data_IF_772542373266
#
_entry.id   IF_772542373266
#
_cell.length_a   1.000
_cell.length_b   1.000
_cell.length_c   1.000
_cell.angle_alpha   90.00
_cell.angle_beta   90.00
_cell.angle_gamma   90.00
#
_symmetry.space_group_name_H-M   'P 1'
#
loop_
_entity.id
_entity.type
_entity.pdbx_description
1 polymer ?
#
# COMPACT_ATOMS: atom_id res chain seq x y z
N UNK A 1 -16.17 -23.33 123.60
CA UNK A 1 -16.74 -22.25 122.67
C UNK A 1 -15.13 -21.85 121.50
N UNK A 2 -14.06 -21.86 122.39
CA UNK A 2 -12.95 -21.83 121.71
C UNK A 2 -12.73 -22.89 121.08
N UNK A 3 -12.68 -23.84 121.13
CA UNK A 3 -12.42 -25.21 120.43
C UNK A 3 -13.04 -25.01 118.78
N UNK A 4 -14.50 -24.27 118.48
CA UNK A 4 -15.41 -23.94 117.52
C UNK A 4 -14.73 -22.86 116.47
N UNK A 5 -14.61 -22.05 117.47
CA UNK A 5 -13.76 -20.54 116.94
C UNK A 5 -12.49 -20.73 116.13
N UNK A 6 -11.84 -21.61 116.85
CA UNK A 6 -10.74 -22.23 116.49
C UNK A 6 -10.57 -23.14 115.19
N UNK A 7 -11.67 -23.87 114.75
CA UNK A 7 -11.95 -24.61 113.84
C UNK A 7 -12.13 -23.45 112.66
N UNK A 8 -13.60 -22.47 112.46
CA UNK A 8 -13.58 -21.77 112.01
C UNK A 8 -12.34 -20.90 111.16
N UNK A 9 -11.47 -20.32 112.09
CA UNK A 9 -10.51 -19.72 111.56
C UNK A 9 -9.46 -20.32 110.93
N UNK A 10 -8.97 -22.00 111.15
CA UNK A 10 -8.42 -22.39 110.57
C UNK A 10 -8.63 -22.88 109.04
N UNK A 11 -10.28 -22.90 108.94
CA UNK A 11 -11.36 -23.23 107.56
C UNK A 11 -11.37 -21.79 106.95
N UNK A 12 -11.18 -20.38 107.45
CA UNK A 12 -11.09 -19.05 106.95
C UNK A 12 -9.42 -18.70 106.34
N UNK A 13 -8.18 -19.23 106.90
CA UNK A 13 -6.89 -19.21 106.54
C UNK A 13 -7.08 -20.02 105.46
N UNK A 14 -7.50 -21.47 105.12
CA UNK A 14 -7.24 -22.55 103.77
C UNK A 14 -7.86 -21.68 103.12
N UNK A 15 -9.59 -21.01 103.34
CA UNK A 15 -9.95 -20.98 102.07
C UNK A 15 -9.67 -19.77 101.62
N UNK A 16 -8.95 -18.45 102.33
CA UNK A 16 -8.33 -17.54 101.72
C UNK A 16 -7.00 -18.06 101.24
N UNK A 17 -6.14 -18.71 101.59
CA UNK A 17 -4.86 -19.59 100.49
C UNK A 17 -5.29 -20.03 99.41
N UNK A 18 -6.31 -20.31 99.51
CA UNK A 18 -7.19 -21.48 98.29
C UNK A 18 -7.79 -20.25 97.23
N UNK A 19 -8.20 -19.75 97.79
CA UNK A 19 -8.69 -17.94 96.76
C UNK A 19 -7.51 -17.48 96.34
N UNK A 20 -6.51 -17.46 96.86
CA UNK A 20 -5.37 -15.98 96.42
C UNK A 20 -4.37 -17.33 95.39
N UNK A 21 -4.37 -18.70 95.64
CA UNK A 21 -4.05 -19.53 94.64
C UNK A 21 -4.54 -19.60 93.00
N UNK A 22 -5.96 -19.62 93.84
CA UNK A 22 -6.55 -19.54 92.31
C UNK A 22 -6.54 -18.35 91.90
N UNK A 23 -6.76 -16.82 92.10
CA UNK A 23 -6.54 -15.74 91.59
C UNK A 23 -4.97 -15.36 91.06
N UNK A 24 -3.98 -15.77 91.58
CA UNK A 24 -2.81 -16.39 90.90
C UNK A 24 -2.87 -16.92 89.65
N UNK A 25 -3.19 -18.11 89.48
CA UNK A 25 -3.59 -18.86 88.56
C UNK A 25 -4.54 -18.43 87.52
N UNK A 26 -5.81 -17.53 87.62
CA UNK A 26 -6.58 -16.81 86.96
C UNK A 26 -5.76 -15.36 86.25
N UNK A 27 -5.11 -14.58 86.95
CA UNK A 27 -4.11 -13.84 86.49
C UNK A 27 -2.86 -14.03 85.61
N UNK A 28 -2.60 -15.38 86.14
CA UNK A 28 -1.32 -15.93 84.91
C UNK A 28 -1.84 -16.36 83.76
N UNK A 29 -3.21 -16.95 83.74
CA UNK A 29 -3.86 -17.22 82.38
C UNK A 29 -4.30 -16.09 81.76
N UNK A 30 -4.64 -14.96 82.37
CA UNK A 30 -4.97 -13.76 81.76
C UNK A 30 -3.92 -13.32 81.12
N UNK A 31 -2.71 -12.96 81.43
CA UNK A 31 -1.70 -12.82 81.23
C UNK A 31 -1.23 -13.75 79.83
N UNK A 32 -1.08 -14.63 80.14
CA UNK A 32 -1.02 -15.91 78.75
C UNK A 32 -2.19 -15.40 77.35
N UNK A 33 -2.81 -15.54 77.74
CA UNK A 33 -3.86 -15.04 76.83
C UNK A 33 -3.84 -13.70 75.77
N UNK A 34 -3.75 -12.53 76.75
CA UNK A 34 -3.05 -11.18 76.53
C UNK A 34 -2.07 -10.92 75.47
N UNK A 35 -0.96 -12.21 75.94
CA UNK A 35 0.43 -12.20 75.19
C UNK A 35 0.09 -12.89 74.19
N UNK A 36 -0.53 -13.87 73.87
CA UNK A 36 -0.89 -14.95 72.68
C UNK A 36 -1.97 -13.87 71.79
N UNK A 37 -3.04 -13.48 72.41
CA UNK A 37 -3.91 -12.12 71.30
C UNK A 37 -2.75 -11.07 70.87
N UNK A 38 -2.05 -10.49 71.60
CA UNK A 38 -1.21 -9.65 70.87
C UNK A 38 -0.20 -9.81 69.73
N UNK A 39 0.37 -11.26 69.97
CA UNK A 39 1.00 -11.39 69.21
C UNK A 39 0.45 -12.21 67.71
N UNK A 40 -0.95 -12.83 68.04
CA UNK A 40 -1.78 -13.01 66.72
C UNK A 40 -2.37 -11.36 65.85
N UNK A 41 -2.17 -10.59 66.92
CA UNK A 41 -2.36 -9.53 66.08
C UNK A 41 -1.51 -8.39 65.44
N UNK A 42 -0.14 -9.01 66.09
CA UNK A 42 0.98 -8.67 64.97
C UNK A 42 1.54 -9.42 63.61
N UNK A 43 1.31 -10.97 63.71
CA UNK A 43 1.10 -11.57 62.90
C UNK A 43 0.14 -11.32 61.83
N UNK A 44 -0.60 -11.16 62.02
CA UNK A 44 -2.31 -10.68 61.26
C UNK A 44 -1.73 -9.48 60.43
N UNK A 45 -1.47 -8.19 61.55
CA UNK A 45 -0.92 -7.01 60.70
C UNK A 45 0.02 -7.15 59.84
N UNK A 46 1.03 -8.17 60.08
CA UNK A 46 2.47 -8.06 58.94
C UNK A 46 2.12 -9.03 57.87
N UNK A 47 1.55 -9.93 58.26
CA UNK A 47 0.71 -10.55 56.69
C UNK A 47 -0.38 -9.70 55.92
N UNK A 48 -1.14 -9.07 56.36
CA UNK A 48 -2.06 -7.58 55.69
C UNK A 48 -1.23 -6.90 55.27
N UNK A 49 0.17 -6.53 56.00
CA UNK A 49 0.83 -5.44 55.52
C UNK A 49 1.92 -5.91 54.28
N UNK A 50 2.33 -7.15 54.13
CA UNK A 50 2.68 -8.19 52.99
C UNK A 50 2.12 -8.52 51.62
N UNK A 51 1.13 -8.83 52.27
CA UNK A 51 -0.38 -8.78 51.30
C UNK A 51 -0.37 -7.51 50.40
N UNK A 52 -0.47 -6.74 51.11
CA UNK A 52 -0.95 -5.49 50.33
C UNK A 52 0.31 -4.79 49.32
N UNK A 53 1.00 -5.30 49.96
CA UNK A 53 2.75 -4.73 49.53
C UNK A 53 2.88 -5.14 48.10
N UNK A 54 2.64 -6.84 48.31
CA UNK A 54 2.83 -7.24 47.02
C UNK A 54 1.70 -7.17 45.84
N UNK A 55 0.43 -7.23 46.36
CA UNK A 55 -0.56 -6.61 45.68
C UNK A 55 -0.29 -5.03 44.69
N UNK A 56 0.16 -4.29 45.52
CA UNK A 56 1.11 -3.11 44.66
C UNK A 56 2.12 -3.11 44.18
N UNK A 57 2.72 -3.97 44.34
CA UNK A 57 3.61 -4.66 43.29
C UNK A 57 3.51 -5.24 42.02
N UNK A 58 2.06 -6.57 42.33
CA UNK A 58 1.86 -7.11 40.81
C UNK A 58 0.99 -5.63 40.62
N UNK A 59 0.28 -4.99 40.67
CA UNK A 59 -0.17 -3.84 39.84
C UNK A 59 0.92 -3.21 38.94
N UNK A 60 1.74 -2.24 39.92
CA UNK A 60 2.71 -1.84 38.99
C UNK A 60 3.43 -2.39 38.09
N UNK A 61 3.53 -3.83 38.05
CA UNK A 61 4.48 -4.74 36.90
C UNK A 61 3.32 -4.94 36.27
N UNK A 62 2.31 -5.16 36.32
CA UNK A 62 0.65 -4.90 35.09
C UNK A 62 0.79 -3.86 34.62
N UNK A 63 0.42 -2.63 34.83
CA UNK A 63 0.64 -1.24 34.51
C UNK A 63 1.88 -1.18 33.88
N UNK A 64 3.15 -1.26 34.14
CA UNK A 64 4.25 -1.18 33.43
C UNK A 64 3.96 -2.16 31.56
N UNK A 65 3.96 -3.45 32.24
CA UNK A 65 3.60 -4.74 31.02
C UNK A 65 2.68 -4.14 29.86
N UNK A 66 1.01 -3.25 30.26
CA UNK A 66 0.46 -2.68 30.10
C UNK A 66 0.47 -1.60 28.97
N UNK A 67 1.67 -0.57 29.72
CA UNK A 67 2.12 0.83 28.76
C UNK A 67 3.27 0.25 27.83
N UNK A 68 3.98 -0.87 28.09
CA UNK A 68 5.05 -1.18 27.15
C UNK A 68 4.47 -1.63 25.65
N UNK A 69 2.80 -2.69 25.91
CA UNK A 69 2.53 -3.69 24.86
C UNK A 69 1.95 -2.13 23.93
N UNK A 70 0.99 -1.62 24.52
CA UNK A 70 0.22 -0.01 23.92
C UNK A 70 1.53 0.66 23.04
N UNK A 71 2.65 0.87 23.68
CA UNK A 71 3.48 1.69 22.62
C UNK A 71 3.99 0.64 21.62
N UNK A 72 4.18 -0.75 21.92
CA UNK A 72 4.51 -1.46 20.66
C UNK A 72 3.14 -1.66 19.93
N UNK A 73 2.34 -1.73 20.11
CA UNK A 73 1.27 -1.53 19.46
C UNK A 73 1.20 -0.13 18.68
N UNK A 74 1.75 0.98 19.17
CA UNK A 74 1.60 1.98 18.23
C UNK A 74 2.36 2.33 17.27
N UNK A 75 3.94 1.40 17.77
CA UNK A 75 4.62 1.85 17.12
C UNK A 75 4.59 0.95 15.29
N UNK A 76 4.14 -0.45 15.61
CA UNK A 76 3.08 -1.32 14.97
C UNK A 76 2.54 -0.43 13.92
N UNK A 77 1.76 0.06 14.10
CA UNK A 77 0.84 0.98 13.75
C UNK A 77 0.97 2.53 12.99
N UNK A 78 2.16 3.26 13.38
CA UNK A 78 2.80 4.06 12.93
C UNK A 78 3.47 3.72 11.54
N UNK A 79 4.31 2.38 11.73
CA UNK A 79 4.73 1.64 11.13
C UNK A 79 4.36 1.34 9.96
N UNK A 80 2.78 0.83 9.57
CA UNK A 80 2.08 0.81 8.79
C UNK A 80 2.09 1.28 8.13
N UNK A 81 1.14 3.13 8.84
CA UNK A 81 1.11 4.10 8.23
C UNK A 81 2.14 4.58 7.27
N UNK A 82 3.51 4.52 7.86
CA UNK A 82 4.83 5.12 6.82
C UNK A 82 4.32 4.50 5.49
N UNK A 83 4.35 3.22 5.79
CA UNK A 83 3.88 2.50 4.77
C UNK A 83 3.39 2.56 3.84
N UNK A 84 2.32 2.96 3.83
CA UNK A 84 0.65 3.19 3.01
C UNK A 84 1.07 4.76 2.47
N UNK A 85 1.39 6.08 3.01
CA UNK A 85 2.15 7.26 2.96
C UNK A 85 3.21 6.91 1.50
N UNK A 86 4.41 6.06 1.97
CA UNK A 86 5.34 5.95 0.97
C UNK A 86 4.56 5.09 -0.27
N UNK A 87 3.48 4.31 -0.23
CA UNK A 87 3.15 3.45 -1.43
C UNK A 87 1.86 4.54 -2.22
N UNK A 88 0.98 5.24 -1.09
CA UNK A 88 0.89 6.61 -1.88
C UNK A 88 1.40 7.43 -3.20
N UNK A 89 2.77 7.78 -2.28
CA UNK A 89 3.58 8.87 -2.77
C UNK A 89 4.51 8.02 -4.30
N UNK A 90 4.36 6.73 -4.08
CA UNK A 90 4.76 6.66 -5.15
C UNK A 90 3.88 6.63 -6.27
N UNK A 91 2.24 5.99 -6.00
CA UNK A 91 0.98 5.83 -7.06
C UNK A 91 1.40 6.96 -7.74
N UNK A 92 0.72 8.34 -6.80
CA UNK A 92 1.05 9.80 -7.53
C UNK A 92 2.17 10.12 -8.03
N UNK A 93 2.93 9.43 -7.86
CA UNK A 93 4.46 9.96 -8.87
C UNK A 93 3.95 9.64 -10.00
N UNK A 94 3.91 7.79 -10.18
CA UNK A 94 3.55 7.54 -10.98
C UNK A 94 2.17 8.04 -12.00
N UNK A 95 1.61 8.38 -11.76
CA UNK A 95 -0.07 9.35 -12.19
C UNK A 95 0.78 10.68 -12.81
N UNK A 96 1.22 10.97 -11.86
CA UNK A 96 1.87 12.42 -12.58
C UNK A 96 2.84 12.28 -13.54
N UNK A 97 3.64 11.46 -13.55
CA UNK A 97 4.69 10.88 -14.41
C UNK A 97 4.21 10.36 -16.22
N UNK A 98 3.07 9.42 -15.65
CA UNK A 98 2.51 9.30 -16.77
C UNK A 98 1.47 10.26 -17.59
N UNK A 99 0.64 11.16 -16.32
CA UNK A 99 -0.14 12.28 -17.29
C UNK A 99 0.92 13.21 -17.54
N UNK A 100 1.85 13.78 -16.77
CA UNK A 100 3.28 14.23 -17.86
C UNK A 100 3.65 14.12 -19.07
N UNK A 101 3.81 12.76 -18.98
CA UNK A 101 4.46 12.29 -20.49
C UNK A 101 3.03 12.20 -21.35
N UNK A 102 1.76 11.98 -21.13
CA UNK A 102 1.22 12.00 -22.03
C UNK A 102 0.82 13.43 -22.78
N UNK A 103 0.79 14.89 -21.70
CA UNK A 103 0.79 15.93 -21.65
C UNK A 103 1.81 16.87 -22.11
N UNK A 104 3.11 15.83 -22.62
CA UNK A 104 4.26 16.63 -23.34
C UNK A 104 4.33 16.05 -24.81
N UNK A 105 3.62 17.00 -25.57
CA UNK A 105 4.08 17.08 -27.02
C UNK A 105 5.75 16.96 -26.97
N UNK A 106 6.09 15.72 -26.96
CA UNK A 106 7.09 14.97 -27.17
C UNK A 106 7.90 15.36 -28.85
N UNK A 107 8.62 16.34 -29.08
CA UNK A 107 8.92 16.77 -30.79
C UNK A 107 10.27 16.55 -30.59
N UNK A 108 11.07 15.76 -31.71
CA UNK A 108 11.79 15.52 -32.25
C UNK A 108 12.47 16.26 -33.53
N UNK A 109 13.03 17.32 -33.57
CA UNK A 109 13.28 18.30 -34.76
C UNK A 109 14.48 18.33 -35.25
N UNK A 110 15.21 17.97 -36.64
CA UNK A 110 15.99 18.59 -36.94
C UNK A 110 15.50 19.31 -38.47
N UNK A 111 16.70 19.25 -39.12
CA UNK A 111 16.84 20.44 -40.21
C UNK A 111 15.68 19.98 -41.32
N UNK A 112 15.60 19.00 -41.47
CA UNK A 112 14.87 18.33 -42.45
C UNK A 112 13.41 17.61 -42.21
N UNK A 113 13.30 17.27 -40.73
CA UNK A 113 11.76 16.97 -40.18
C UNK A 113 11.91 17.78 -39.26
N UNK A 114 10.24 17.28 -38.26
CA UNK A 114 9.71 17.45 -37.11
C UNK A 114 8.75 16.08 -37.33
N UNK A 115 9.34 15.43 -36.25
CA UNK A 115 8.58 14.25 -35.56
C UNK A 115 7.81 14.44 -34.07
N UNK A 116 6.60 13.89 -34.15
CA UNK A 116 5.98 13.99 -32.75
C UNK A 116 5.67 12.79 -32.04
N UNK A 117 6.13 12.45 -30.64
CA UNK A 117 5.69 11.43 -30.05
C UNK A 117 4.52 11.63 -29.42
N UNK A 118 3.71 10.14 -29.51
CA UNK A 118 2.59 10.66 -28.46
C UNK A 118 2.65 8.60 -27.66
N UNK A 119 2.55 8.58 -26.34
CA UNK A 119 2.81 6.75 -26.02
C UNK A 119 4.14 6.39 -26.42
N UNK A 120 5.55 7.25 -26.61
CA UNK A 120 6.64 6.66 -26.29
C UNK A 120 7.05 6.22 -28.46
N UNK A 121 5.88 6.63 -29.23
CA UNK A 121 5.70 6.20 -30.48
C UNK A 121 5.29 7.59 -31.65
N UNK A 122 5.79 7.62 -32.64
CA UNK A 122 6.23 8.83 -33.63
C UNK A 122 4.54 8.51 -34.40
N UNK A 123 3.96 9.60 -34.01
CA UNK A 123 2.28 9.69 -34.55
C UNK A 123 2.46 10.66 -35.75
N UNK A 124 3.27 11.78 -35.64
CA UNK A 124 3.37 12.70 -36.52
C UNK A 124 4.92 12.75 -37.11
N UNK A 125 4.66 13.01 -38.38
CA UNK A 125 6.19 13.60 -39.21
C UNK A 125 5.82 14.43 -40.10
N UNK A 126 6.15 15.69 -39.87
CA UNK A 126 5.90 16.95 -41.05
C UNK A 126 7.52 17.20 -41.49
N UNK A 127 7.82 16.78 -42.99
CA UNK A 127 8.96 16.84 -44.21
C UNK A 127 9.05 18.70 -44.08
N UNK A 128 9.69 19.72 -43.65
CA UNK A 128 10.12 20.76 -44.02
C UNK A 128 10.65 21.59 -45.33
N UNK A 129 10.72 20.53 -46.30
CA UNK A 129 11.15 20.64 -47.12
C UNK A 129 9.59 20.47 -48.33
N UNK A 130 8.59 19.42 -48.35
CA UNK A 130 8.02 19.60 -48.93
C UNK A 130 6.35 19.98 -48.16
N UNK A 131 6.97 20.13 -46.98
CA UNK A 131 5.33 20.68 -45.96
C UNK A 131 4.42 19.55 -46.09
N UNK A 132 4.63 18.54 -46.55
CA UNK A 132 4.11 17.41 -45.94
C UNK A 132 3.89 16.74 -44.82
N UNK A 133 2.74 15.80 -44.68
CA UNK A 133 2.59 15.61 -43.32
C UNK A 133 2.04 14.28 -43.25
N UNK A 134 2.71 13.29 -42.24
CA UNK A 134 2.70 11.95 -42.48
C UNK A 134 1.80 11.44 -40.88
N UNK A 135 0.60 11.29 -41.19
CA UNK A 135 0.47 10.78 -39.33
C UNK A 135 0.31 9.53 -39.21
N UNK A 136 0.50 8.58 -38.69
CA UNK A 136 0.90 7.68 -38.07
C UNK A 136 -0.29 6.90 -37.49
N UNK A 137 -1.18 5.92 -37.66
CA UNK A 137 -2.19 5.03 -36.80
C UNK A 137 -1.42 3.59 -36.08
N UNK A 138 -2.10 3.67 -34.60
CA UNK A 138 -1.47 2.26 -34.38
C UNK A 138 -2.74 1.47 -33.95
N UNK A 139 -2.65 0.06 -34.01
CA UNK A 139 -3.66 -0.63 -33.46
C UNK A 139 -2.83 -1.99 -32.66
N UNK A 140 -3.44 -2.25 -31.63
CA UNK A 140 -3.03 -2.89 -30.31
C UNK A 140 -1.30 -2.27 -29.81
N UNK A 141 -0.73 -1.39 -30.21
CA UNK A 141 0.84 -1.64 -30.25
C UNK A 141 1.60 -1.60 -31.57
N UNK A 142 1.02 -1.78 -32.57
CA UNK A 142 1.40 -1.91 -34.12
C UNK A 142 1.10 -1.51 -34.94
N UNK A 143 2.21 -0.88 -35.81
CA UNK A 143 2.17 0.01 -36.88
C UNK A 143 0.99 -0.66 -37.62
N UNK A 144 -0.14 0.04 -38.20
CA UNK A 144 -1.38 -0.52 -38.78
C UNK A 144 -0.98 0.23 -40.32
N UNK A 145 -1.28 1.57 -40.31
CA UNK A 145 -1.20 2.51 -41.49
C UNK A 145 -0.40 3.47 -41.17
N UNK A 146 -0.11 4.21 -42.44
CA UNK A 146 0.35 5.82 -41.97
C UNK A 146 -0.22 6.51 -43.36
N UNK A 147 -0.49 7.85 -43.06
CA UNK A 147 -1.28 8.72 -44.45
C UNK A 147 -0.69 9.69 -44.48
N UNK A 148 0.28 10.51 -45.67
CA UNK A 148 0.88 11.54 -45.92
C UNK A 148 0.26 12.24 -46.88
N UNK A 149 -0.02 13.66 -46.33
CA UNK A 149 -0.84 14.71 -46.98
C UNK A 149 -0.36 15.82 -47.15
N UNK A 150 -0.68 16.30 -48.36
CA UNK A 150 0.26 17.81 -49.19
C UNK A 150 -1.50 18.63 -48.68
N UNK A 151 -0.74 19.48 -47.59
CA UNK A 151 -2.33 20.42 -47.70
C UNK A 151 -3.38 19.61 -46.93
N UNK A 152 -4.46 19.29 -47.35
CA UNK A 152 -5.34 18.78 -47.17
C UNK A 152 -5.76 17.57 -47.92
N UNK A 153 -5.01 17.43 -49.28
CA UNK A 153 -5.08 16.67 -50.16
C UNK A 153 -4.14 15.27 -49.53
N UNK A 154 -4.79 13.67 -49.27
CA UNK A 154 -4.04 12.68 -49.37
C UNK A 154 -3.36 12.26 -50.47
N UNK A 155 -2.23 12.25 -50.38
CA UNK A 155 -0.91 11.99 -51.55
C UNK A 155 -0.82 10.46 -51.55
N UNK A 156 -0.17 9.79 -49.97
CA UNK A 156 0.20 8.25 -50.00
C UNK A 156 -0.48 7.96 -48.70
N UNK A 157 -0.68 6.17 -48.78
CA UNK A 157 -1.34 5.25 -47.77
C UNK A 157 -0.61 4.29 -47.62
N UNK A 158 0.02 3.84 -46.66
CA UNK A 158 0.78 2.58 -46.33
C UNK A 158 0.00 2.05 -45.33
N UNK A 159 0.27 0.95 -45.48
CA UNK A 159 -0.47 -0.25 -45.12
C UNK A 159 0.44 -1.18 -44.61
N UNK A 160 0.93 -2.03 -43.54
CA UNK A 160 1.71 -2.44 -42.56
C UNK A 160 0.96 -4.13 -41.98
N UNK A 161 1.08 -5.06 -42.11
CA UNK A 161 0.73 -6.33 -41.45
C UNK A 161 1.33 -6.82 -40.19
N UNK A 162 1.06 -7.64 -39.52
CA UNK A 162 0.77 -8.22 -38.06
C UNK A 162 1.99 -8.32 -37.54
N UNK A 163 3.22 -8.59 -38.87
CA UNK A 163 4.79 -8.49 -38.77
C UNK A 163 5.45 -7.35 -38.72
N UNK A 164 4.60 -6.15 -38.85
CA UNK A 164 4.67 -4.89 -39.04
C UNK A 164 5.48 -4.46 -40.36
N UNK A 165 5.85 -5.30 -41.51
CA UNK A 165 6.17 -5.14 -42.76
C UNK A 165 5.18 -4.76 -43.94
N UNK A 166 5.67 -3.40 -44.80
CA UNK A 166 5.08 -3.18 -45.53
C UNK A 166 4.23 -4.43 -46.19
N UNK A 167 2.88 -4.14 -46.61
CA UNK A 167 1.68 -4.97 -47.59
C UNK A 167 1.26 -4.15 -48.45
N UNK A 168 0.92 -3.07 -48.45
CA UNK A 168 0.15 -2.11 -49.82
C UNK A 168 0.59 -1.06 -49.13
N UNK A 169 0.87 -0.16 -50.69
CA UNK A 169 1.09 1.21 -50.67
C UNK A 169 0.14 1.89 -51.15
N UNK A 170 -0.83 3.28 -51.62
CA UNK A 170 -1.70 3.84 -52.59
C UNK A 170 -1.21 5.28 -52.67
N UNK A 171 -0.68 5.46 -54.06
CA UNK A 171 -1.12 7.13 -54.24
C UNK A 171 -1.97 7.58 -54.50
N UNK A 172 -2.38 8.49 -54.31
CA UNK A 172 -3.44 9.38 -54.96
C UNK A 172 -3.03 10.47 -55.72
N UNK A 173 -4.30 11.21 -56.37
CA UNK A 173 -4.41 12.15 -57.38
C UNK A 173 -5.27 13.69 -56.69
N UNK A 174 -5.33 14.68 -56.86
CA UNK A 174 -6.14 15.75 -56.30
C UNK A 174 -7.33 15.60 -56.34
N UNK A 175 -7.92 14.41 -56.99
CA UNK A 175 -9.14 14.31 -56.50
C UNK A 175 -9.73 13.26 -55.56
N UNK A 176 -8.64 12.64 -54.83
CA UNK A 176 -8.49 11.78 -54.18
C UNK A 176 -8.46 10.39 -54.57
N UNK A 177 -8.60 9.90 -55.58
CA UNK A 177 -8.61 8.83 -56.72
C UNK A 177 -7.24 7.88 -56.23
N UNK A 178 -7.17 6.77 -56.33
CA UNK A 178 -5.82 5.80 -56.20
C UNK A 178 -5.08 5.58 -57.59
N UNK A 179 -4.40 6.32 -57.89
CA UNK A 179 -3.51 6.08 -59.58
C UNK A 179 -2.63 5.34 -59.45
N UNK A 180 -1.73 5.05 -58.50
CA UNK A 180 -0.97 3.67 -58.08
C UNK A 180 -1.14 3.14 -56.66
N UNK A 181 -1.29 1.20 -56.79
CA UNK A 181 -1.23 0.70 -55.62
C UNK A 181 0.02 -0.04 -55.58
N UNK A 182 0.92 -0.44 -54.94
CA UNK A 182 1.91 -1.20 -55.24
C UNK A 182 1.39 -2.11 -53.63
N UNK A 183 1.57 -3.22 -54.26
CA UNK A 183 2.33 -4.56 -53.07
C UNK A 183 3.26 -4.94 -52.82
N UNK A 184 3.58 -5.33 -51.73
CA UNK A 184 4.96 -6.00 -50.80
C UNK A 184 5.32 -6.96 -51.12
N UNK A 185 6.08 -7.67 -51.31
CA UNK A 185 6.63 -9.24 -50.40
C UNK A 185 7.00 -9.13 -48.99
N UNK A 186 7.51 -10.57 -48.45
CA UNK A 186 7.60 -10.67 -47.34
C UNK A 186 9.00 -10.06 -46.52
N UNK A 187 9.83 -9.25 -47.63
CA UNK A 187 11.12 -8.61 -47.60
C UNK A 187 10.76 -7.43 -47.56
N UNK A 188 9.77 -6.69 -47.82
CA UNK A 188 9.47 -5.30 -48.27
C UNK A 188 9.73 -4.74 -49.23
N UNK A 189 10.04 -5.36 -50.33
CA UNK A 189 9.96 -5.15 -51.41
C UNK A 189 8.88 -5.01 -52.54
N UNK A 190 8.72 -4.52 -53.36
CA UNK A 190 7.84 -4.34 -54.90
C UNK A 190 7.60 -5.26 -55.47
N UNK A 191 6.79 -6.44 -54.83
CA UNK A 191 6.48 -7.35 -55.71
C UNK A 191 5.52 -7.37 -56.98
N UNK A 192 4.26 -6.11 -56.81
CA UNK A 192 4.12 -5.59 -58.26
C UNK A 192 3.42 -3.93 -58.26
N UNK A 193 3.06 -3.86 -59.34
CA UNK A 193 2.12 -2.09 -58.76
C UNK A 193 0.99 -2.43 -59.98
N UNK A 194 0.17 -1.92 -59.34
CA UNK A 194 -1.30 -1.48 -60.77
C UNK A 194 -1.18 0.04 -60.66
N UNK A 195 -1.38 0.64 -61.80
CA UNK A 195 -1.38 2.17 -62.07
C UNK A 195 -2.76 1.81 -62.63
N UNK A 196 -3.62 3.07 -62.16
CA UNK A 196 -4.95 3.26 -62.74
C UNK A 196 -4.69 4.52 -63.16
N UNK A 197 -6.33 4.71 -64.64
CA UNK A 197 -6.25 6.10 -65.23
C UNK A 197 -7.76 6.47 -64.86
N UNK A 198 -7.76 7.44 -64.71
CA UNK A 198 -9.77 8.03 -64.87
C UNK A 198 -9.89 8.93 -65.97
N UNK A 199 -11.37 8.78 -65.82
CA UNK A 199 -12.01 9.80 -67.10
C UNK A 199 -12.28 11.25 -66.24
N UNK A 200 -12.73 12.29 -66.61
CA UNK A 200 -13.06 14.12 -66.11
C UNK A 200 -14.02 13.25 -65.67
N UNK A 201 -14.14 12.65 -65.61
CA UNK A 201 -15.81 11.96 -64.67
C UNK A 201 -15.61 11.25 -63.41
N UNK A 202 -14.62 10.96 -63.50
CA UNK A 202 -13.89 10.19 -62.51
C UNK A 202 -14.00 8.64 -62.35
N UNK A 203 -14.53 8.43 -63.51
CA UNK A 203 -14.32 6.93 -63.51
C UNK A 203 -13.15 6.06 -64.52
N UNK A 204 -12.99 4.96 -63.45
CA UNK A 204 -11.55 4.30 -64.08
C UNK A 204 -11.67 3.81 -65.75
N UNK A 205 -11.24 4.39 -66.25
CA UNK A 205 -11.00 3.56 -67.94
C UNK A 205 -9.96 2.20 -68.25
N UNK A 206 -8.57 2.57 -66.85
CA UNK A 206 -8.03 1.82 -67.31
C UNK A 206 -7.33 1.20 -65.93
N UNK A 207 -6.09 -0.17 -66.35
CA UNK A 207 -5.81 -0.62 -64.95
C UNK A 207 -4.37 -1.42 -66.17
N UNK A 208 -3.01 -0.65 -65.58
CA UNK A 208 -2.09 -1.79 -66.23
C UNK A 208 -1.84 -2.58 -64.71
N UNK A 209 -0.95 -3.62 -65.12
CA UNK A 209 -0.45 -4.53 -63.92
C UNK A 209 1.06 -4.78 -64.32
N UNK A 210 1.91 -4.96 -63.39
CA UNK A 210 3.57 -4.77 -63.43
C UNK A 210 4.16 -5.61 -62.52
N UNK A 211 4.16 -6.75 -62.72
CA UNK A 211 5.24 -7.66 -62.19
C UNK A 211 6.63 -7.54 -61.52
N UNK A 212 7.89 -7.20 -60.50
CA UNK A 212 8.43 -6.90 -60.53
C UNK A 212 9.66 -8.77 -59.87
#
# INVERSE_FOLDING_TARGET
>A
MELFEENISSKLIELDSALKKQFKELDRVQQSNVSQLKSSHEQHAQYVSDTVKEAFASLDRRQAAYSFKSKQENLANIEQLTNLIQTLRLNNLVELTNEVARHQDLKIENEEFVKRLGDCKVTRIEDKYSGQITQIYYENNIKRSSDTFAGDSLKYQMFYNASRQPERGLEFNSEGQTIFEYLYDETGEVESQNAFEYDDKGNQVNKEHTSY
#
